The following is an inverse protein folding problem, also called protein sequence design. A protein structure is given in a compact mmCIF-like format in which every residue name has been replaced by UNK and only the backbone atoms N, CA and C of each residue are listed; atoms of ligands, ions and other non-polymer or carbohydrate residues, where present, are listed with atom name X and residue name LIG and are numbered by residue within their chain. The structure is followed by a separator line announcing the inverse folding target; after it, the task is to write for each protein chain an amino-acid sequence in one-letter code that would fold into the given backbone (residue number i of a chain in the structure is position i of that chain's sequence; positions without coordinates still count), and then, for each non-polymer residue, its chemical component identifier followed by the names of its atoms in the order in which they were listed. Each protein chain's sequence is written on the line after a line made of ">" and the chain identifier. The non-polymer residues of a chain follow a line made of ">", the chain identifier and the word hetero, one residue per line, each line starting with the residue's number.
data_IF_049511452961
#
_entry.id   IF_049511452961
#
_cell.length_a   1.000
_cell.length_b   1.000
_cell.length_c   1.000
_cell.angle_alpha   90.00
_cell.angle_beta   90.00
_cell.angle_gamma   90.00
#
_symmetry.space_group_name_H-M   'P 1'
#
loop_
_entity.id
_entity.type
_entity.pdbx_description
1 polymer ?
#
# COMPACT_ATOMS: atom_id res chain seq x y z
N UNK A 1 6.15 31.34 -2.27
CA UNK A 1 5.37 29.53 -2.22
C UNK A 1 4.21 29.51 -2.90
N UNK A 2 3.86 29.18 -3.64
CA UNK A 2 2.64 29.16 -4.77
C UNK A 2 1.53 28.12 -3.76
N UNK A 3 -0.10 29.27 -3.33
CA UNK A 3 -1.17 28.43 -3.35
C UNK A 3 -1.30 27.09 -3.72
N UNK A 4 -1.00 27.03 -4.93
CA UNK A 4 -0.95 25.49 -5.76
C UNK A 4 -0.05 23.83 -5.33
N UNK A 5 1.09 24.86 -4.78
CA UNK A 5 2.24 23.85 -4.17
C UNK A 5 2.05 23.39 -3.17
N UNK A 6 1.18 24.36 -2.18
CA UNK A 6 0.78 23.69 -0.39
C UNK A 6 0.14 23.25 -1.12
N UNK A 7 -1.49 23.22 -1.52
CA UNK A 7 -2.07 22.16 -2.29
C UNK A 7 -1.86 20.70 -2.63
N UNK A 8 -1.31 20.28 -3.26
CA UNK A 8 -0.35 19.65 -3.87
C UNK A 8 0.14 18.69 -3.04
N UNK A 9 1.20 19.61 -2.11
CA UNK A 9 1.82 18.94 -1.05
C UNK A 9 0.62 18.27 0.08
N UNK A 10 0.08 19.14 0.63
CA UNK A 10 -1.14 18.57 1.70
C UNK A 10 -1.82 17.40 0.87
N UNK A 11 -2.28 17.31 -0.40
CA UNK A 11 -2.66 16.28 -1.12
C UNK A 11 -1.89 14.92 -1.33
N UNK A 12 -0.79 15.02 -1.42
CA UNK A 12 0.16 14.14 -1.51
C UNK A 12 0.00 13.48 -0.28
N UNK A 13 0.15 14.22 0.87
CA UNK A 13 0.15 13.75 2.52
C UNK A 13 -0.82 13.35 2.61
N UNK A 14 -1.97 13.66 2.47
CA UNK A 14 -3.26 12.89 2.77
C UNK A 14 -3.41 11.81 2.30
N UNK A 15 -2.92 11.30 0.86
CA UNK A 15 -3.35 10.42 -0.02
C UNK A 15 -2.39 9.37 0.31
N UNK A 16 -0.83 9.85 1.66
CA UNK A 16 -0.18 8.77 1.64
C UNK A 16 -0.77 7.80 2.94
N UNK A 17 -1.01 8.94 3.99
CA UNK A 17 -2.21 8.35 4.85
C UNK A 17 -3.09 7.46 4.51
N UNK A 18 -3.99 7.70 3.41
CA UNK A 18 -5.22 6.65 2.93
C UNK A 18 -4.92 5.56 1.98
N UNK A 19 -3.81 5.78 1.33
CA UNK A 19 -2.70 4.53 0.61
C UNK A 19 -2.07 3.78 1.82
N UNK A 20 -1.95 4.13 3.19
CA UNK A 20 -1.01 3.27 3.62
C UNK A 20 -2.26 2.46 5.08
N UNK A 21 -2.20 3.56 5.67
CA UNK A 21 -3.51 3.71 7.22
C UNK A 21 -4.58 2.83 6.95
N UNK A 22 -5.16 2.33 6.13
CA UNK A 22 -6.83 1.57 5.98
C UNK A 22 -6.23 -0.41 6.04
N UNK A 23 -4.98 -0.42 5.39
CA UNK A 23 -4.34 -1.64 5.56
C UNK A 23 -3.88 -2.61 7.21
N UNK A 24 -3.68 -1.55 8.29
CA UNK A 24 -3.78 -2.22 9.59
C UNK A 24 -5.40 -2.04 10.10
N UNK A 25 -6.14 -1.92 9.67
CA UNK A 25 -7.49 -2.28 9.78
C UNK A 25 -7.91 -3.85 9.35
N UNK A 26 -7.04 -4.16 8.18
CA UNK A 26 -7.17 -5.73 7.67
C UNK A 26 -6.67 -7.07 8.79
N UNK A 27 -5.81 -6.65 9.83
CA UNK A 27 -5.52 -7.24 10.80
C UNK A 27 -6.48 -8.04 11.67
N UNK A 28 -7.66 -6.93 11.83
CA UNK A 28 -8.49 -7.40 13.25
C UNK A 28 -9.99 -7.82 12.28
N UNK A 29 -9.67 -8.12 10.45
CA UNK A 29 -10.95 -8.37 9.42
C UNK A 29 -10.62 -9.94 9.59
N UNK A 30 -8.91 -9.88 9.16
CA UNK A 30 -8.69 -11.72 8.63
C UNK A 30 -8.66 -12.39 10.10
N UNK A 31 -8.82 -11.63 11.01
CA UNK A 31 -8.49 -12.07 12.65
C UNK A 31 -10.50 -13.15 12.61
N UNK A 32 -11.22 -11.93 12.19
CA UNK A 32 -12.83 -12.18 12.49
C UNK A 32 -12.99 -12.78 11.04
N UNK A 33 -12.85 -13.02 9.92
CA UNK A 33 -12.51 -14.06 8.77
C UNK A 33 -12.69 -15.28 9.58
N UNK A 34 -11.17 -15.47 10.21
CA UNK A 34 -11.26 -16.99 10.93
C UNK A 34 -11.90 -17.38 11.52
N UNK A 35 -12.51 -16.61 12.46
CA UNK A 35 -13.68 -16.62 13.96
C UNK A 35 -14.88 -16.56 13.29
N UNK A 36 -15.33 -16.84 12.08
CA UNK A 36 -16.50 -16.20 11.38
C UNK A 36 -17.29 -17.78 11.17
N UNK A 37 -18.08 -18.13 11.75
CA UNK A 37 -19.58 -19.56 11.61
C UNK A 37 -19.92 -19.42 10.00
N UNK A 38 -20.42 -18.80 9.65
CA UNK A 38 -21.27 -18.67 8.69
C UNK A 38 -20.50 -18.45 7.20
N UNK A 39 -20.82 -18.46 6.16
CA UNK A 39 -19.85 -18.36 4.56
C UNK A 39 -20.62 -16.94 4.64
N UNK A 40 -21.39 -16.48 5.00
CA UNK A 40 -22.31 -14.92 4.40
C UNK A 40 -21.18 -14.20 5.41
N UNK A 41 -21.08 -14.23 6.56
CA UNK A 41 -20.42 -13.65 7.57
C UNK A 41 -19.19 -13.42 7.06
N UNK A 42 -18.43 -14.34 6.53
CA UNK A 42 -17.09 -14.23 6.00
C UNK A 42 -17.24 -13.42 4.31
N UNK A 43 -18.11 -13.59 3.71
CA UNK A 43 -18.66 -12.70 3.03
C UNK A 43 -18.44 -11.21 2.86
N UNK A 44 -19.23 -11.06 4.33
CA UNK A 44 -19.36 -9.28 4.07
C UNK A 44 -18.01 -9.09 5.07
N UNK A 45 -16.81 -9.69 5.56
CA UNK A 45 -15.59 -9.42 5.91
C UNK A 45 -15.04 -9.62 4.66
N UNK A 46 -15.03 -10.25 3.65
CA UNK A 46 -14.25 -9.95 2.68
C UNK A 46 -14.37 -8.91 1.51
N UNK A 47 -15.95 -8.27 1.53
CA UNK A 47 -16.18 -7.21 1.33
C UNK A 47 -15.78 -6.12 1.89
N UNK A 48 -15.59 -6.02 2.87
CA UNK A 48 -14.93 -5.31 3.83
C UNK A 48 -13.64 -4.76 3.65
N UNK A 49 -13.14 -5.65 3.40
CA UNK A 49 -11.29 -5.86 2.65
C UNK A 49 -11.40 -5.75 1.79
N UNK A 50 -11.85 -6.25 0.53
CA UNK A 50 -12.08 -5.88 -1.04
C UNK A 50 -12.16 -4.18 -0.70
N UNK A 51 -12.78 -3.25 -0.04
CA UNK A 51 -13.08 -2.12 -0.40
C UNK A 51 -12.10 -1.50 0.41
N UNK A 52 -11.67 -1.71 1.47
CA UNK A 52 -10.26 -1.16 2.18
C UNK A 52 -9.16 -1.23 1.30
N UNK A 53 -8.91 -2.35 0.26
CA UNK A 53 -7.66 -2.06 -0.58
C UNK A 53 -8.08 -1.39 -1.82
N UNK A 54 -9.58 -1.42 -2.52
CA UNK A 54 -9.96 -0.51 -3.44
C UNK A 54 -9.60 0.78 -3.15
N UNK A 55 -9.78 1.29 -1.94
CA UNK A 55 -9.72 2.50 -1.22
C UNK A 55 -8.64 3.09 -1.54
N UNK A 56 -7.34 2.27 -0.45
CA UNK A 56 -5.78 3.06 -0.86
C UNK A 56 -5.49 2.41 -2.45
N UNK A 57 -6.10 1.74 -3.11
CA UNK A 57 -5.38 1.29 -4.11
C UNK A 57 -5.64 3.17 -4.70
N UNK A 58 -7.15 3.74 -4.66
CA UNK A 58 -7.06 5.15 -5.36
C UNK A 58 -6.50 6.05 -4.79
N UNK A 59 -6.32 5.99 -3.37
CA UNK A 59 -5.27 7.06 -2.70
C UNK A 59 -3.71 6.96 -3.29
N UNK A 60 -3.70 5.78 -3.91
CA UNK A 60 -2.23 5.28 -3.98
C UNK A 60 -2.03 5.96 -5.32
N UNK A 61 -3.18 5.89 -6.45
CA UNK A 61 -3.03 6.87 -7.70
C UNK A 61 -3.20 8.51 -7.32
N UNK A 62 -3.77 8.68 -6.49
CA UNK A 62 -3.09 10.29 -5.82
C UNK A 62 -2.00 10.00 -5.70
N UNK A 63 -1.57 9.61 -4.98
CA UNK A 63 -0.10 9.62 -4.55
C UNK A 63 0.30 9.82 -5.58
N UNK A 64 0.76 8.77 -6.77
CA UNK A 64 1.60 8.79 -7.56
C UNK A 64 1.51 9.99 -8.09
N UNK A 65 0.21 10.65 -8.52
CA UNK A 65 0.26 11.80 -9.46
C UNK A 65 0.64 12.87 -8.64
N UNK A 66 0.56 13.15 -7.51
CA UNK A 66 0.73 14.23 -6.62
C UNK A 66 2.03 14.37 -6.37
N UNK A 67 2.56 13.32 -6.36
CA UNK A 67 4.14 13.01 -6.33
C UNK A 67 4.86 13.39 -7.82
N UNK A 68 4.25 12.91 -8.66
CA UNK A 68 4.84 13.16 -9.87
C UNK A 68 4.53 15.10 -9.99
N UNK A 69 3.47 15.74 -9.66
CA UNK A 69 3.60 17.14 -9.65
C UNK A 69 4.34 17.68 -8.79
N UNK A 70 4.50 17.06 -7.99
CA UNK A 70 5.51 17.83 -6.77
C UNK A 70 7.07 17.77 -7.64
N UNK A 71 7.53 16.60 -8.13
CA UNK A 71 8.55 16.88 -8.38
C UNK A 71 9.09 17.35 -9.70
N UNK A 72 8.31 17.53 -10.61
CA UNK A 72 7.93 18.68 -11.97
C UNK A 72 8.16 20.45 -11.28
N UNK A 73 7.67 20.32 -10.15
CA UNK A 73 7.60 22.00 -9.15
C UNK A 73 8.81 22.26 -8.50
N UNK A 74 9.70 20.90 -8.31
CA UNK A 74 10.26 21.14 -6.67
C UNK A 74 11.75 21.52 -7.16
N UNK A 75 12.59 21.11 -8.84
CA UNK A 75 14.02 21.09 -8.74
C UNK A 75 14.52 20.24 -8.95
N UNK A 76 14.13 19.29 -8.26
CA UNK A 76 14.36 17.65 -8.26
C UNK A 76 14.86 16.73 -9.42
N UNK A 77 15.55 16.27 -9.64
CA UNK A 77 15.85 15.24 -10.92
C UNK A 77 15.24 13.86 -10.93
N UNK A 78 14.90 14.06 -12.23
CA UNK A 78 14.40 12.11 -12.37
C UNK A 78 15.65 11.23 -11.53
N UNK A 79 16.41 11.49 -11.72
CA UNK A 79 18.00 10.59 -11.64
C UNK A 79 18.30 10.59 -9.95
N UNK A 80 17.43 11.36 -9.07
CA UNK A 80 18.10 11.66 -7.79
C UNK A 80 17.63 9.99 -7.27
N UNK A 81 18.70 9.52 -6.30
CA UNK A 81 18.59 7.95 -6.05
C UNK A 81 16.87 7.60 -5.35
N UNK A 82 16.77 8.11 -4.34
CA UNK A 82 15.56 7.98 -3.37
C UNK A 82 14.32 8.00 -4.30
N UNK A 83 14.09 9.23 -5.17
CA UNK A 83 12.95 8.97 -6.26
C UNK A 83 12.85 7.89 -7.37
N UNK A 84 14.14 7.41 -7.58
CA UNK A 84 13.95 5.81 -8.75
C UNK A 84 13.88 4.63 -7.34
N UNK A 85 14.20 4.65 -6.54
CA UNK A 85 14.15 3.63 -5.28
C UNK A 85 12.71 3.76 -5.30
N UNK A 86 11.97 5.27 -5.15
CA UNK A 86 10.93 5.10 -4.85
C UNK A 86 9.89 4.98 -5.81
N UNK A 87 10.11 5.26 -7.04
CA UNK A 87 9.37 4.28 -8.09
C UNK A 87 9.56 3.03 -8.64
N UNK A 88 10.67 2.54 -8.31
CA UNK A 88 10.65 0.88 -8.69
C UNK A 88 9.96 0.67 -7.14
N UNK A 89 10.04 0.78 -5.67
CA UNK A 89 9.00 -0.12 -4.52
C UNK A 89 7.70 0.16 -5.25
N UNK A 90 7.61 1.52 -5.56
CA UNK A 90 5.95 1.56 -5.51
C UNK A 90 5.34 0.91 -6.86
N UNK A 91 6.25 0.70 -8.43
CA UNK A 91 5.68 -0.37 -9.58
C UNK A 91 5.54 -1.94 -8.66
N UNK A 92 6.60 -2.16 -7.83
CA UNK A 92 7.08 -3.44 -7.19
C UNK A 92 5.48 -3.55 -6.11
N UNK A 93 4.78 -2.72 -5.22
CA UNK A 93 4.04 -2.82 -4.44
C UNK A 93 2.70 -2.78 -5.42
N UNK A 94 2.18 -2.20 -6.60
CA UNK A 94 1.04 -1.99 -7.51
C UNK A 94 0.95 -3.53 -7.86
N UNK A 95 2.41 -4.06 -8.08
CA UNK A 95 1.93 -5.60 -8.84
C UNK A 95 1.86 -6.32 -7.58
N UNK A 96 2.22 -6.52 -6.82
CA UNK A 96 1.94 -6.94 -5.10
C UNK A 96 0.96 -7.42 -4.95
N UNK A 97 0.50 -5.75 -4.86
CA UNK A 97 -1.38 -5.57 -4.81
C UNK A 97 -2.41 -6.59 -5.76
N UNK A 98 -2.58 -6.40 -6.53
CA UNK A 98 -2.53 -6.83 -7.57
C UNK A 98 -2.77 -8.61 -7.70
N UNK A 99 -1.62 -9.04 -7.35
CA UNK A 99 -1.07 -10.24 -7.36
C UNK A 99 -0.65 -11.52 -6.17
N UNK A 100 -0.87 -10.74 -4.87
CA UNK A 100 -0.83 -11.72 -3.81
C UNK A 100 -2.73 -11.62 -3.06
N UNK A 101 -3.40 -9.99 -3.12
CA UNK A 101 -5.04 -10.35 -2.97
C UNK A 101 -5.94 -10.66 -3.79
N UNK A 102 -5.67 -10.03 -4.94
CA UNK A 102 -6.63 -10.89 -5.82
C UNK A 102 -7.26 -12.28 -6.26
N UNK A 103 -6.05 -13.30 -6.27
CA UNK A 103 -5.62 -14.27 -6.43
C UNK A 103 -6.70 -14.96 -5.12
N UNK A 104 -6.07 -14.59 -3.90
CA UNK A 104 -6.45 -14.99 -2.62
C UNK A 104 -7.98 -14.93 -2.24
N UNK A 105 -8.48 -13.69 -2.52
CA UNK A 105 -9.94 -13.31 -2.11
C UNK A 105 -11.08 -13.85 -3.14
N UNK A 106 -10.06 -14.38 -4.36
CA UNK A 106 -10.99 -15.02 -5.53
C UNK A 106 -11.26 -16.97 -4.97
N UNK A 107 -10.16 -17.39 -4.13
CA UNK A 107 -10.30 -19.07 -3.44
C UNK A 107 -11.27 -18.96 -2.36
N UNK A 108 -11.65 -18.11 -0.86
CA UNK A 108 -12.81 -17.90 -0.29
C UNK A 108 -13.59 -17.69 -1.23
N UNK A 109 -14.34 -18.24 -2.28
CA UNK A 109 -15.72 -17.93 -3.24
C UNK A 109 -15.67 -19.70 -3.19
N UNK A 110 -15.10 -20.41 -2.94
CA UNK A 110 -14.91 -21.64 -3.56
C UNK A 110 -15.55 -22.85 -2.54
N UNK A 111 -16.53 -23.63 -2.95
CA UNK A 111 -17.14 -24.19 -1.54
C UNK A 111 -16.29 -25.29 -0.62
N UNK A 112 -14.98 -25.80 -1.42
CA UNK A 112 -14.05 -26.33 -0.47
C UNK A 112 -12.50 -25.52 -0.01
N UNK A 113 -12.98 -24.03 -0.10
CA UNK A 113 -12.12 -23.10 0.51
C UNK A 113 -11.47 -23.39 1.69
N UNK A 114 -10.15 -23.92 2.44
CA UNK A 114 -9.66 -23.83 3.47
C UNK A 114 -8.95 -22.73 4.07
N UNK A 115 -10.55 -21.88 4.84
CA UNK A 115 -10.37 -20.72 5.30
C UNK A 115 -9.24 -20.44 6.25
N UNK A 116 -8.62 -21.45 6.86
CA UNK A 116 -7.31 -21.47 7.54
C UNK A 116 -6.10 -20.48 7.26
N UNK A 117 -5.45 -21.41 6.17
CA UNK A 117 -5.08 -21.59 4.98
C UNK A 117 -5.03 -20.45 4.22
N UNK A 118 -6.31 -19.76 4.14
CA UNK A 118 -6.17 -18.56 3.22
C UNK A 118 -6.22 -17.42 4.05
N UNK A 119 -6.28 -17.68 5.02
CA UNK A 119 -6.24 -16.12 5.98
C UNK A 119 -5.33 -15.92 6.52
N UNK A 120 -3.97 -17.38 6.58
CA UNK A 120 -2.56 -16.96 6.71
C UNK A 120 -1.78 -16.52 6.19
N UNK A 121 -2.22 -16.64 4.75
CA UNK A 121 -2.00 -15.98 2.90
C UNK A 121 -1.99 -14.91 3.56
N UNK A 122 -3.37 -14.60 3.40
CA UNK A 122 -3.89 -13.35 3.39
C UNK A 122 -2.98 -12.33 4.55
N UNK A 123 -2.97 -13.10 5.70
CA UNK A 123 -2.36 -12.38 6.69
C UNK A 123 -0.31 -12.17 6.74
N UNK A 124 0.52 -12.80 6.25
CA UNK A 124 1.25 -12.69 5.30
C UNK A 124 1.19 -11.95 4.35
N UNK A 125 0.53 -12.26 3.59
CA UNK A 125 0.42 -11.03 2.54
C UNK A 125 0.03 -9.19 2.62
N UNK A 126 -0.50 -9.10 3.50
CA UNK A 126 -1.01 -8.04 4.34
C UNK A 126 0.44 -7.36 4.90
N UNK A 127 1.09 -8.64 5.90
CA UNK A 127 2.60 -7.88 6.42
C UNK A 127 3.85 -7.57 5.57
N UNK A 128 3.94 -8.49 4.68
CA UNK A 128 4.91 -7.83 3.40
C UNK A 128 4.29 -6.26 2.47
N UNK A 129 2.94 -6.20 2.76
CA UNK A 129 2.47 -5.30 1.82
C UNK A 129 2.59 -3.91 2.76
N UNK A 130 2.67 -3.89 4.10
CA UNK A 130 2.51 -2.80 4.66
C UNK A 130 4.46 -2.93 5.06
N UNK A 131 4.90 -3.51 4.94
CA UNK A 131 6.86 -3.39 5.20
C UNK A 131 7.20 -2.55 3.61
N UNK A 132 5.77 -3.10 2.63
CA UNK A 132 6.72 -2.39 1.35
C UNK A 132 6.88 -1.10 1.58
N UNK A 133 4.96 -0.45 1.59
CA UNK A 133 4.59 0.37 1.71
C UNK A 133 5.77 1.46 2.93
N UNK A 134 5.75 0.97 4.16
CA UNK A 134 6.61 1.38 4.90
C UNK A 134 8.17 1.95 4.61
N UNK A 135 8.58 0.69 3.50
CA UNK A 135 9.98 1.12 3.41
C UNK A 135 10.02 2.50 2.07
N UNK A 136 8.68 2.41 1.25
CA UNK A 136 8.53 3.53 0.53
C UNK A 136 8.30 4.85 0.96
N UNK A 137 7.56 5.02 2.08
CA UNK A 137 7.28 6.28 3.04
C UNK A 137 8.86 6.67 3.56
N UNK A 138 9.58 5.67 3.90
CA UNK A 138 11.07 5.66 4.63
C UNK A 138 11.61 5.99 3.35
N UNK A 139 11.96 6.17 2.07
CA UNK A 139 12.03 6.74 1.02
C UNK A 139 11.89 7.87 0.74
N UNK A 140 10.67 8.69 1.01
CA UNK A 140 9.96 9.90 0.49
C UNK A 140 10.46 10.56 1.82
N UNK A 141 10.77 10.33 3.17
CA UNK A 141 11.17 10.94 4.54
C UNK A 141 12.02 11.13 4.60
N UNK A 142 12.96 10.00 4.54
CA UNK A 142 14.58 10.26 5.04
C UNK A 142 14.91 10.85 3.51
N UNK A 143 15.10 10.77 2.67
CA UNK A 143 15.61 10.78 1.14
C UNK A 143 17.13 10.86 1.52
N UNK A 144 17.15 9.20 1.85
CA UNK A 144 18.71 8.95 1.96
C UNK A 144 19.61 9.40 0.13
N UNK A 145 20.54 10.15 1.09
CA UNK A 145 21.85 10.42 -0.24
C UNK A 145 22.26 9.12 -0.30
N UNK A 146 23.14 9.12 -1.19
CA UNK A 146 24.22 8.20 -1.74
C UNK A 146 25.01 8.01 -1.16
N UNK A 147 25.49 9.15 -0.35
CA UNK A 147 26.71 9.01 0.58
C UNK A 147 26.14 8.38 2.06
N UNK A 148 24.51 8.32 2.36
CA UNK A 148 24.12 7.47 3.52
C UNK A 148 24.82 5.89 3.18
N UNK A 149 24.73 5.29 1.97
CA UNK A 149 25.35 4.09 1.69
C UNK A 149 26.30 4.01 1.59
N UNK A 150 27.21 4.91 1.81
CA UNK A 150 29.11 4.95 1.93
C UNK A 150 28.91 4.98 3.42
N UNK A 151 28.23 5.35 4.11
CA UNK A 151 28.66 5.60 5.59
C UNK A 151 27.76 4.30 6.77
N UNK A 152 27.43 3.10 5.95
CA UNK A 152 26.66 2.06 6.04
C UNK A 152 27.57 0.61 6.00
N UNK A 153 28.32 1.03 4.88
CA UNK A 153 29.36 -0.27 4.54
C UNK A 153 31.00 0.28 4.59
#
# INVERSE_FOLDING_TARGET
>A
MDILYRITLYTHVISAILSIGPFFILFPIIKRIQKASSSEVIQAYLDSFSFTVRLAKHAGHVLVVSGILLVMNSGWTWKTPWIMMTILIMVSSLFFLARAFSPTLKKFKKPDADIDSLTQRLHRSTIIYIALLLLMLWFMVAKPSLSFFDSVF
#
